data_IF_995321067944
#
_entry.id   IF_995321067944
#
_cell.length_a   1.000
_cell.length_b   1.000
_cell.length_c   1.000
_cell.angle_alpha   90.00
_cell.angle_beta   90.00
_cell.angle_gamma   90.00
#
_symmetry.space_group_name_H-M   'P 1'
#
loop_
_entity.id
_entity.type
_entity.pdbx_description
1 polymer ?
#
# COMPACT_ATOMS: atom_id res chain seq x y z
N UNK A 1 3.31 7.55 -17.88
CA UNK A 1 2.92 6.36 -17.04
C UNK A 1 2.57 6.68 -15.38
N UNK A 2 1.71 5.35 -15.00
CA UNK A 2 0.70 5.64 -13.72
C UNK A 2 1.24 4.23 -12.94
N UNK A 3 1.64 3.50 -13.45
CA UNK A 3 2.62 2.08 -12.78
C UNK A 3 3.81 1.84 -12.95
N UNK A 4 4.86 2.03 -12.00
CA UNK A 4 6.52 1.74 -12.02
C UNK A 4 6.46 0.25 -11.43
N UNK A 5 6.75 -0.80 -12.16
CA UNK A 5 7.23 -1.65 -11.58
C UNK A 5 8.75 -1.69 -11.55
N UNK A 6 9.74 -2.33 -10.64
CA UNK A 6 10.77 -1.85 -10.26
C UNK A 6 11.50 -3.46 -10.36
N UNK A 7 12.27 -3.86 -10.38
CA UNK A 7 13.73 -4.75 -10.85
C UNK A 7 13.72 -5.79 -9.55
N UNK A 8 13.65 -5.08 -8.39
CA UNK A 8 14.24 -5.75 -7.45
C UNK A 8 13.61 -4.55 -6.07
N UNK A 9 13.73 -5.32 -4.73
CA UNK A 9 13.13 -4.38 -3.48
C UNK A 9 13.76 -3.31 -3.21
N UNK A 10 14.58 -3.32 -3.67
CA UNK A 10 16.01 -2.31 -3.15
C UNK A 10 15.80 -0.89 -4.12
N UNK A 11 15.27 -1.18 -5.21
CA UNK A 11 15.53 -0.25 -6.25
C UNK A 11 13.64 0.82 -5.96
N UNK A 12 13.04 -0.61 -5.68
CA UNK A 12 11.62 -0.08 -5.15
C UNK A 12 11.42 0.85 -4.39
N UNK A 13 11.93 0.08 -3.49
CA UNK A 13 11.98 1.01 -2.32
C UNK A 13 13.10 2.29 -2.05
N UNK A 14 14.10 2.80 -2.90
CA UNK A 14 14.48 3.72 -3.12
C UNK A 14 13.77 4.72 -4.19
N UNK A 15 12.99 4.37 -4.96
CA UNK A 15 12.24 4.77 -5.44
C UNK A 15 11.07 5.62 -4.88
N UNK A 16 10.63 4.31 -4.57
CA UNK A 16 9.26 5.21 -3.50
C UNK A 16 9.65 5.78 -2.33
N UNK A 17 10.84 5.77 -1.71
CA UNK A 17 10.94 7.25 -0.74
C UNK A 17 11.52 8.57 -1.15
N UNK A 18 11.84 8.56 -2.58
CA UNK A 18 12.75 9.22 -3.79
C UNK A 18 11.10 10.63 -3.62
N UNK A 19 9.93 9.56 -4.33
CA UNK A 19 8.74 10.18 -4.61
C UNK A 19 8.08 10.20 -3.79
N UNK A 20 7.83 9.97 -2.54
CA UNK A 20 7.74 10.29 -1.10
C UNK A 20 8.24 11.56 -0.70
N UNK A 21 9.56 11.79 -0.86
CA UNK A 21 10.17 12.97 0.05
C UNK A 21 10.52 14.39 -1.09
N UNK A 22 10.50 14.16 -2.28
CA UNK A 22 11.30 15.02 -3.59
C UNK A 22 9.95 15.75 -4.04
N UNK A 23 8.77 14.53 -4.23
CA UNK A 23 7.83 15.18 -4.98
C UNK A 23 6.90 15.61 -4.13
N UNK A 24 6.81 16.68 -3.41
CA UNK A 24 5.90 17.51 -2.36
C UNK A 24 4.49 17.36 -2.85
N UNK A 25 3.51 16.97 -1.83
CA UNK A 25 1.95 16.90 -2.51
C UNK A 25 1.79 15.45 -2.49
N UNK A 26 2.51 14.49 -2.54
CA UNK A 26 2.27 13.08 -2.13
C UNK A 26 1.48 12.89 -1.13
N UNK A 27 0.72 11.79 -1.20
CA UNK A 27 0.21 11.36 -0.32
C UNK A 27 0.67 10.10 -0.34
N UNK A 28 1.40 9.10 0.28
CA UNK A 28 1.80 7.64 0.62
C UNK A 28 1.42 6.85 1.14
N UNK A 29 0.31 6.34 0.52
CA UNK A 29 -0.76 5.43 1.06
C UNK A 29 0.05 3.73 0.51
N UNK A 30 -0.48 2.85 1.76
CA UNK A 30 0.34 1.52 1.74
C UNK A 30 1.62 1.06 2.86
N UNK A 31 2.51 0.08 2.92
CA UNK A 31 2.16 -0.82 1.48
C UNK A 31 1.62 -1.50 1.82
N UNK A 32 0.66 -2.28 0.34
CA UNK A 32 -0.12 -3.50 0.46
C UNK A 32 0.59 -4.27 0.20
N UNK A 33 -0.14 -5.73 0.55
CA UNK A 33 0.40 -6.60 0.78
C UNK A 33 -0.55 -7.50 -0.03
N UNK A 34 0.18 -8.13 -1.65
CA UNK A 34 -0.48 -8.61 -2.57
C UNK A 34 -0.25 -9.97 -2.47
N UNK A 35 -1.74 -10.62 -3.11
CA UNK A 35 -0.64 -12.31 -3.20
C UNK A 35 -1.37 -13.21 -2.30
N UNK A 36 -2.17 -12.38 -0.92
CA UNK A 36 -2.55 -13.58 0.54
C UNK A 36 -3.60 -14.10 -0.32
N UNK A 37 -4.00 -14.85 0.32
CA UNK A 37 -4.89 -15.91 0.23
C UNK A 37 -6.35 -15.00 1.13
N UNK A 38 -6.31 -13.99 2.13
CA UNK A 38 -7.00 -13.41 2.71
C UNK A 38 -6.79 -11.49 2.47
N UNK A 39 -7.16 -11.44 3.08
CA UNK A 39 -7.26 -9.72 2.80
C UNK A 39 -6.34 -9.20 4.23
N UNK A 40 -5.01 -9.37 3.84
CA UNK A 40 -3.93 -8.67 5.60
C UNK A 40 -3.07 -8.18 5.04
N UNK A 41 -3.35 -7.12 5.86
CA UNK A 41 -1.60 -6.11 5.60
C UNK A 41 -1.08 -5.56 6.47
N UNK A 42 -0.05 -5.52 6.66
CA UNK A 42 0.93 -5.71 7.40
C UNK A 42 1.69 -3.67 7.63
N UNK A 43 1.49 -3.14 8.94
CA UNK A 43 1.45 -1.91 9.81
C UNK A 43 2.70 -2.14 10.45
N UNK A 44 3.38 -0.88 10.79
CA UNK A 44 4.38 -0.65 10.66
C UNK A 44 4.48 0.44 12.50
N UNK A 45 5.27 0.16 13.48
CA UNK A 45 4.94 0.31 14.37
C UNK A 45 4.82 2.08 14.23
N UNK A 46 5.27 3.20 13.27
CA UNK A 46 5.67 4.52 13.10
C UNK A 46 4.34 5.23 12.12
N UNK A 47 3.14 3.82 11.93
CA UNK A 47 2.11 4.55 11.21
C UNK A 47 1.22 5.26 11.78
N UNK A 48 1.41 6.31 10.98
CA UNK A 48 0.10 7.83 11.54
C UNK A 48 -1.19 6.69 11.45
N UNK A 49 -2.42 7.60 12.73
CA UNK A 49 -3.60 7.71 12.06
C UNK A 49 -4.35 7.22 10.94
N UNK A 50 -4.27 8.39 10.25
CA UNK A 50 -4.79 8.29 8.78
C UNK A 50 -4.26 7.25 7.97
N UNK A 51 -3.15 6.83 8.34
CA UNK A 51 -2.64 5.79 8.03
C UNK A 51 -3.39 4.51 8.42
N UNK A 52 -3.69 3.83 9.65
CA UNK A 52 -4.34 3.08 9.91
C UNK A 52 -5.96 3.13 9.46
N UNK A 53 -6.19 4.15 9.66
CA UNK A 53 -8.13 4.30 8.76
C UNK A 53 -8.21 4.00 7.26
N UNK A 54 -6.94 4.33 6.71
CA UNK A 54 -6.80 4.41 5.21
C UNK A 54 -6.42 2.61 4.71
N UNK A 55 -5.67 1.92 5.62
CA UNK A 55 -5.63 0.77 5.61
C UNK A 55 -6.53 -0.34 6.17
N UNK A 56 -7.34 0.04 7.08
CA UNK A 56 -8.50 -0.48 7.48
C UNK A 56 -9.67 0.00 5.94
N UNK A 57 -10.23 0.68 5.14
CA UNK A 57 -10.89 1.04 4.72
C UNK A 57 -10.62 0.10 3.42
N UNK A 58 -9.32 -0.36 3.10
CA UNK A 58 -8.67 -0.81 1.72
C UNK A 58 -8.97 -2.64 2.34
N UNK A 59 -8.72 -2.93 3.58
CA UNK A 59 -8.93 -4.78 3.86
C UNK A 59 -10.33 -5.00 3.41
N UNK A 60 -11.11 -3.87 4.22
CA UNK A 60 -12.11 -3.68 3.95
C UNK A 60 -12.92 -4.25 2.88
N UNK A 61 -12.87 -2.91 2.07
CA UNK A 61 -13.38 -2.88 0.49
C UNK A 61 -12.63 -4.53 -0.24
N UNK A 62 -11.14 -4.87 0.19
CA UNK A 62 -10.77 -6.42 -0.34
C UNK A 62 -11.32 -7.65 0.23
N UNK A 63 -12.10 -7.42 1.38
CA UNK A 63 -13.01 -8.28 1.87
C UNK A 63 -13.91 -8.44 1.21
N UNK A 64 -15.17 -7.54 0.98
CA UNK A 64 -16.34 -7.33 0.82
C UNK A 64 -16.55 -8.01 -0.64
N UNK A 65 -14.96 -7.17 -1.69
CA UNK A 65 -14.91 -7.72 -3.43
C UNK A 65 -14.52 -10.01 -3.34
N UNK A 66 -13.71 -10.07 -2.39
CA UNK A 66 -13.49 -11.38 -2.56
C UNK A 66 -15.20 -12.56 -2.36
N UNK A 67 -15.68 -12.14 -1.52
CA UNK A 67 -17.01 -12.53 -1.32
C UNK A 67 -17.55 -12.31 -2.58
N UNK A 68 -17.59 -11.32 -3.01
CA UNK A 68 -18.54 -10.70 -4.19
C UNK A 68 -18.27 -11.70 -5.17
N UNK A 69 -16.94 -12.45 -5.57
CA UNK A 69 -16.35 -12.73 -6.50
C UNK A 69 -16.46 -14.19 -6.48
N UNK A 70 -16.79 -14.96 -5.36
CA UNK A 70 -17.09 -16.51 -4.75
C UNK A 70 -18.52 -16.59 -5.40
#
# INVERSE_FOLDING_TARGET
ANLLVCPNVDSGNIAYNLLKTAAGGNVAVGPFLLGANAPVHILTSSSTVRRIINMTAMTVLDANRAETSA
#
